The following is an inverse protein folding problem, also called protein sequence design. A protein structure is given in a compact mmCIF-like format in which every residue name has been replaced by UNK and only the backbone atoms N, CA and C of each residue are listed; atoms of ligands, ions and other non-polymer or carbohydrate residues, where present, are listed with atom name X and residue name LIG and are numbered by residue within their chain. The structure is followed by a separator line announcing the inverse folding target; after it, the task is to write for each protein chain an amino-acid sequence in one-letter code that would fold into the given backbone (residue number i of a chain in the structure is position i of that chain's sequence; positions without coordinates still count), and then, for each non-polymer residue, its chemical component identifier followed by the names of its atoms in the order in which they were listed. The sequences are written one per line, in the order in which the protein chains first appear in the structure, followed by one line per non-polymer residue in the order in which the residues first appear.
data_IF_472183691424
#
_entry.id   IF_472183691424
#
_cell.length_a   1.000
_cell.length_b   1.000
_cell.length_c   1.000
_cell.angle_alpha   90.00
_cell.angle_beta   90.00
_cell.angle_gamma   90.00
#
_symmetry.space_group_name_H-M   'P 1'
#
loop_
_entity.id
_entity.type
_entity.pdbx_description
1 polymer ?
#
# COMPACT_ATOMS: atom_id res chain seq x y z
N UNK A 1 -23.60 24.01 -10.58
CA UNK A 1 -23.48 23.40 -9.56
C UNK A 1 -22.31 23.80 -9.03
N UNK A 2 -22.61 24.75 -8.03
CA UNK A 2 -21.38 24.97 -6.89
C UNK A 2 -20.36 23.93 -6.61
N UNK A 3 -19.21 24.26 -6.26
CA UNK A 3 -18.38 23.26 -5.94
C UNK A 3 -18.55 23.13 -4.05
N UNK A 4 -19.13 24.37 -3.29
CA UNK A 4 -20.32 24.12 -2.35
C UNK A 4 -20.98 23.43 -2.18
N UNK A 5 -21.77 22.53 -3.66
CA UNK A 5 -22.82 22.01 -3.16
C UNK A 5 -22.18 20.29 -2.98
N UNK A 6 -21.23 20.05 -3.91
CA UNK A 6 -20.30 18.51 -3.60
C UNK A 6 -19.48 18.84 -2.61
N UNK A 7 -19.04 19.70 -1.94
CA UNK A 7 -18.47 19.94 0.04
C UNK A 7 -20.46 19.46 0.66
N UNK A 8 -21.03 19.93 0.81
CA UNK A 8 -21.90 19.52 1.12
C UNK A 8 -22.72 17.70 1.63
N UNK A 9 -22.56 17.48 0.17
CA UNK A 9 -22.70 16.47 0.10
C UNK A 9 -21.68 14.86 0.54
N UNK A 10 -20.84 15.45 0.34
CA UNK A 10 -19.62 15.04 1.05
C UNK A 10 -19.35 14.58 2.93
N UNK A 11 -19.76 16.05 3.25
CA UNK A 11 -19.90 16.13 4.58
C UNK A 11 -21.34 15.08 4.75
N UNK A 12 -22.24 15.51 4.42
CA UNK A 12 -23.33 14.88 4.64
C UNK A 12 -23.02 13.00 4.78
N UNK A 13 -22.49 12.99 3.68
CA UNK A 13 -22.40 11.23 3.20
C UNK A 13 -21.20 10.69 4.67
N UNK A 14 -20.28 11.84 5.08
CA UNK A 14 -19.20 11.00 6.42
C UNK A 14 -19.95 10.98 7.58
N UNK A 15 -21.30 12.10 7.69
CA UNK A 15 -21.10 12.16 8.89
C UNK A 15 -22.48 10.64 9.27
N UNK A 16 -23.20 10.32 8.11
CA UNK A 16 -24.17 9.27 8.23
C UNK A 16 -23.44 8.23 8.27
N UNK A 17 -21.77 7.83 7.31
CA UNK A 17 -21.16 6.75 7.58
C UNK A 17 -20.65 6.60 9.01
N UNK A 18 -20.25 7.75 9.90
CA UNK A 18 -19.85 7.71 11.15
C UNK A 18 -21.06 7.10 11.95
N UNK A 19 -22.19 7.75 11.90
CA UNK A 19 -22.99 7.25 12.85
C UNK A 19 -23.74 5.61 12.58
N UNK A 20 -23.76 5.37 11.32
CA UNK A 20 -23.79 3.79 11.00
C UNK A 20 -22.53 3.45 11.94
N UNK A 21 -21.92 3.05 11.90
CA UNK A 21 -19.99 2.62 11.87
C UNK A 21 -20.44 2.53 13.36
N UNK A 22 -20.80 3.48 14.39
CA UNK A 22 -20.88 3.93 15.27
C UNK A 22 -21.93 2.70 16.39
N UNK A 23 -23.06 2.80 15.42
CA UNK A 23 -24.19 1.65 15.94
C UNK A 23 -23.92 -0.10 15.87
N UNK A 24 -22.78 -0.41 15.07
CA UNK A 24 -22.21 -1.73 14.87
C UNK A 24 -20.55 -1.49 15.52
N UNK A 25 -20.43 -0.59 16.60
CA UNK A 25 -19.34 -0.28 17.34
C UNK A 25 -17.71 -0.46 16.69
N UNK A 26 -18.06 -0.29 15.78
CA UNK A 26 -16.43 0.48 14.38
C UNK A 26 -16.28 1.85 15.24
N UNK A 27 -15.06 2.39 15.52
CA UNK A 27 -15.51 3.51 16.52
C UNK A 27 -14.01 4.50 15.15
N UNK A 28 -15.38 5.13 14.57
CA UNK A 28 -14.29 5.79 13.36
C UNK A 28 -13.97 7.00 13.72
N UNK A 29 -12.71 7.95 13.82
CA UNK A 29 -12.45 8.92 14.06
C UNK A 29 -12.29 10.38 13.56
N UNK A 30 -11.08 9.75 12.52
CA UNK A 30 -10.66 10.49 11.42
C UNK A 30 -11.14 10.22 10.04
N UNK A 31 -11.59 12.08 9.48
CA UNK A 31 -12.21 11.99 8.14
C UNK A 31 -12.34 12.55 7.28
N UNK A 32 -11.42 12.62 6.11
CA UNK A 32 -11.18 14.20 4.99
C UNK A 32 -11.06 13.49 4.03
N UNK A 33 -10.89 14.71 3.50
CA UNK A 33 -10.63 14.05 1.77
C UNK A 33 -8.92 14.17 1.11
N UNK A 34 -8.82 13.39 0.62
CA UNK A 34 -7.78 13.20 -0.27
C UNK A 34 -7.56 13.58 -1.42
N UNK A 35 -6.32 13.95 -2.43
CA UNK A 35 -5.99 14.43 -3.17
C UNK A 35 -6.43 14.10 -4.54
N UNK A 36 -7.04 12.96 -4.82
CA UNK A 36 -7.70 12.28 -5.96
C UNK A 36 -9.46 12.81 -5.69
N UNK A 37 -9.92 13.20 -6.97
CA UNK A 37 -11.40 13.70 -6.85
C UNK A 37 -12.19 12.31 -6.08
N UNK A 38 -12.72 13.68 -4.92
CA UNK A 38 -14.03 12.92 -4.08
C UNK A 38 -13.19 11.63 -3.12
N UNK A 39 -12.06 11.75 -3.07
CA UNK A 39 -11.60 10.91 -2.45
C UNK A 39 -11.49 10.74 -1.01
N UNK A 40 -11.67 9.60 -0.19
CA UNK A 40 -12.40 10.15 1.25
C UNK A 40 -11.38 9.25 2.10
N UNK A 41 -10.87 9.39 3.23
CA UNK A 41 -10.05 8.66 3.69
C UNK A 41 -10.75 8.56 5.46
N UNK A 42 -10.59 7.39 5.61
CA UNK A 42 -11.40 6.80 7.06
C UNK A 42 -10.37 6.35 7.84
N UNK A 43 -10.44 6.82 9.31
CA UNK A 43 -9.25 6.15 10.11
C UNK A 43 -9.96 6.14 11.42
N UNK A 44 -10.42 4.56 11.85
CA UNK A 44 -10.67 3.58 13.16
C UNK A 44 -9.93 3.87 14.22
N UNK A 45 -10.08 3.88 15.34
CA UNK A 45 -9.48 3.68 16.50
C UNK A 45 -8.88 2.04 16.01
N UNK A 46 -7.81 1.53 16.50
CA UNK A 46 -6.97 0.59 16.58
C UNK A 46 -8.02 -0.76 17.73
N UNK A 47 -7.65 -2.14 16.71
CA UNK A 47 -8.23 -3.13 17.75
C UNK A 47 -7.16 -4.06 17.61
N UNK A 48 -7.54 -5.17 18.50
CA UNK A 48 -6.96 -6.88 18.03
C UNK A 48 -7.26 -7.00 16.70
N UNK A 49 -6.05 -7.95 15.91
CA UNK A 49 -6.16 -7.99 14.95
C UNK A 49 -7.12 -8.43 14.24
N UNK A 50 -7.85 -9.88 14.76
CA UNK A 50 -8.97 -10.63 14.01
C UNK A 50 -10.50 -9.37 14.34
N UNK A 51 -10.59 -8.83 14.92
CA UNK A 51 -12.04 -7.55 15.31
C UNK A 51 -11.23 -6.51 14.23
N UNK A 52 -10.00 -6.14 14.25
CA UNK A 52 -9.86 -5.24 13.35
C UNK A 52 -10.00 -5.36 12.19
N UNK A 53 -10.16 -6.72 11.31
CA UNK A 53 -10.32 -7.15 9.99
C UNK A 53 -11.78 -7.26 9.77
N UNK A 54 -12.33 -7.64 10.97
CA UNK A 54 -14.09 -7.76 10.41
C UNK A 54 -14.48 -6.29 10.69
N UNK A 55 -14.20 -5.40 11.54
CA UNK A 55 -14.77 -4.09 11.44
C UNK A 55 -13.93 -3.39 10.82
N UNK A 56 -12.87 -3.50 9.14
CA UNK A 56 -12.69 -3.42 7.79
C UNK A 56 -13.40 -3.75 7.17
N UNK A 57 -13.90 -5.38 7.22
CA UNK A 57 -15.00 -5.34 5.95
C UNK A 57 -16.55 -4.80 6.25
N UNK A 58 -16.89 -4.56 7.51
CA UNK A 58 -18.08 -3.67 7.93
C UNK A 58 -17.78 -2.22 7.62
N UNK A 59 -16.93 -1.60 7.45
CA UNK A 59 -16.10 -0.45 6.94
C UNK A 59 -16.58 -0.28 5.73
N UNK A 60 -15.93 -1.31 4.77
CA UNK A 60 -16.06 -0.85 3.47
C UNK A 60 -17.66 -1.41 2.64
N UNK A 61 -18.50 -2.50 3.71
CA UNK A 61 -19.95 -2.31 3.32
C UNK A 61 -20.51 -1.32 3.63
N UNK A 62 -20.48 -0.61 4.68
CA UNK A 62 -21.16 0.37 5.00
C UNK A 62 -21.10 1.69 4.19
N UNK A 63 -19.64 1.95 3.76
CA UNK A 63 -19.03 2.97 2.83
C UNK A 63 -20.03 2.91 1.26
N UNK A 64 -20.04 1.73 0.85
CA UNK A 64 -20.75 1.40 -0.13
C UNK A 64 -22.63 1.62 -0.28
N UNK A 65 -23.18 0.90 1.07
CA UNK A 65 -24.47 1.28 1.18
C UNK A 65 -24.64 2.87 1.49
N UNK A 66 -23.81 3.56 2.43
CA UNK A 66 -24.04 4.90 2.46
C UNK A 66 -24.01 5.60 1.27
N UNK A 67 -22.81 5.74 1.06
CA UNK A 67 -23.10 5.97 -0.50
C UNK A 67 -23.97 6.06 -1.85
N UNK A 68 -24.57 5.04 -1.76
CA UNK A 68 -25.99 4.87 -2.53
C UNK A 68 -27.17 5.53 -2.22
N UNK A 69 -27.31 5.79 -0.55
CA UNK A 69 -28.50 6.32 0.03
C UNK A 69 -28.21 7.79 -0.58
N UNK A 70 -26.59 8.17 -0.53
CA UNK A 70 -26.61 9.58 -0.82
C UNK A 70 -26.51 9.91 -2.17
N UNK A 71 -27.33 9.31 -2.94
CA UNK A 71 -26.84 9.30 -4.56
C UNK A 71 -25.58 9.02 -4.93
N UNK A 72 -24.79 7.99 -4.05
CA UNK A 72 -23.23 8.48 -4.88
C UNK A 72 -23.03 7.11 -5.59
N UNK A 73 -21.69 6.54 -5.73
CA UNK A 73 -21.14 5.60 -6.12
C UNK A 73 -19.78 5.32 -5.30
N UNK A 74 -19.63 4.46 -4.36
CA UNK A 74 -18.67 4.22 -3.21
C UNK A 74 -17.42 3.18 -4.28
N UNK A 75 -16.73 3.86 -5.16
CA UNK A 75 -15.47 3.16 -5.63
C UNK A 75 -13.87 2.46 -4.52
N UNK A 76 -14.39 1.44 -4.10
CA UNK A 76 -13.31 0.36 -3.57
C UNK A 76 -12.47 -0.06 -4.48
N UNK A 77 -11.67 0.54 -5.03
CA UNK A 77 -10.88 0.53 -6.14
C UNK A 77 -9.58 1.33 -6.23
N UNK A 78 -8.33 0.13 -6.15
CA UNK A 78 -7.24 0.94 -5.80
C UNK A 78 -6.37 2.03 -7.09
N UNK A 79 -7.03 2.26 -7.79
CA UNK A 79 -6.78 3.54 -9.31
C UNK A 79 -7.74 3.41 -9.72
N UNK A 80 -8.85 4.73 -9.36
CA UNK A 80 -9.70 4.81 -10.38
C UNK A 80 -9.31 6.28 -11.63
N UNK A 81 -8.83 6.78 -10.76
CA UNK A 81 -8.13 7.57 -12.08
C UNK A 81 -6.78 7.45 -12.34
N UNK A 82 -6.13 7.82 -13.60
CA UNK A 82 -4.98 7.67 -13.59
C UNK A 82 -4.07 9.23 -13.49
N UNK A 83 -3.12 9.36 -13.43
CA UNK A 83 -2.45 10.80 -13.44
C UNK A 83 -2.70 11.08 -11.83
N UNK A 84 -3.33 11.00 -10.98
CA UNK A 84 -3.54 11.38 -9.96
C UNK A 84 -3.36 10.15 -8.52
N UNK A 85 -3.52 9.96 -7.00
CA UNK A 85 -3.09 8.98 -6.10
C UNK A 85 -4.13 8.13 -6.67
N UNK A 86 -3.81 7.34 -6.14
CA UNK A 86 -4.80 5.95 -5.98
C UNK A 86 -5.23 5.91 -4.44
N UNK A 87 -6.03 4.88 -4.06
CA UNK A 87 -6.45 4.68 -2.70
C UNK A 87 -5.95 2.91 -2.25
N UNK A 88 -5.63 3.40 -0.80
CA UNK A 88 -5.55 1.86 -0.60
C UNK A 88 -5.22 1.68 1.05
N UNK A 89 -4.78 0.93 1.75
CA UNK A 89 -4.80 0.77 3.34
C UNK A 89 -3.76 0.76 3.66
N UNK A 90 -3.56 1.45 4.90
CA UNK A 90 -2.38 1.56 5.39
C UNK A 90 -3.10 0.83 6.90
N UNK A 91 -2.45 -0.27 6.60
CA UNK A 91 -2.00 -1.31 7.76
C UNK A 91 -1.29 -0.75 8.65
N UNK A 92 -1.63 -0.18 10.17
CA UNK A 92 -0.98 -0.16 11.03
C UNK A 92 -1.08 -1.51 11.68
N UNK A 93 0.27 -2.01 11.98
CA UNK A 93 0.51 -3.03 12.85
C UNK A 93 1.66 -3.34 14.03
N UNK A 94 1.15 -3.25 15.40
CA UNK A 94 1.71 -3.32 16.40
C UNK A 94 1.68 -5.20 17.53
N UNK A 95 2.65 -5.11 18.07
CA UNK A 95 2.90 -6.21 18.99
C UNK A 95 2.44 -5.87 20.40
N UNK A 96 1.21 -6.73 21.14
CA UNK A 96 1.09 -6.27 22.49
C UNK A 96 0.45 -7.35 23.20
N UNK A 97 1.23 -7.14 24.46
CA UNK A 97 1.13 -8.07 25.75
C UNK A 97 -0.18 -8.19 26.33
N UNK A 98 -0.38 -9.99 26.57
CA UNK A 98 -1.60 -9.49 27.33
C UNK A 98 -2.39 -8.39 28.68
N UNK A 99 -0.67 -8.41 29.35
CA UNK A 99 -1.31 -6.56 30.28
C UNK A 99 -1.00 -5.30 30.05
N UNK A 100 -1.09 -5.51 28.33
CA UNK A 100 -1.19 -4.12 27.42
C UNK A 100 0.57 -3.46 27.17
N UNK A 101 1.23 -4.20 27.19
CA UNK A 101 2.36 -3.56 27.16
C UNK A 101 2.79 -3.54 25.36
N UNK A 102 3.61 -2.59 24.92
CA UNK A 102 3.46 -2.72 23.18
C UNK A 102 5.09 -2.94 23.56
N UNK A 103 5.17 -4.17 22.77
CA UNK A 103 7.00 -4.36 22.34
C UNK A 103 7.52 -3.63 21.09
N UNK A 104 6.99 -3.07 20.36
CA UNK A 104 7.86 -1.88 19.56
C UNK A 104 7.63 -0.57 20.11
N UNK A 105 7.44 -0.22 21.60
CA UNK A 105 7.48 1.20 22.05
C UNK A 105 9.06 1.30 22.52
N UNK A 106 9.56 2.41 21.71
CA UNK A 106 11.13 2.44 21.76
C UNK A 106 11.59 3.07 23.41
N UNK A 107 10.74 3.60 23.68
CA UNK A 107 10.90 4.59 25.08
C UNK A 107 11.41 5.99 24.61
N UNK A 108 12.60 6.39 25.89
CA UNK A 108 12.82 7.72 25.97
C UNK A 108 14.72 7.28 25.20
N UNK A 109 15.11 6.29 25.54
CA UNK A 109 16.48 6.02 25.27
C UNK A 109 16.10 4.22 24.22
N UNK A 110 16.18 4.42 23.19
CA UNK A 110 15.54 3.45 22.88
C UNK A 110 17.18 2.42 22.03
N UNK A 111 18.26 2.88 22.55
CA UNK A 111 19.29 2.33 22.37
C UNK A 111 19.51 1.43 23.98
N UNK A 112 18.88 1.85 24.92
CA UNK A 112 19.00 1.11 26.17
C UNK A 112 18.11 0.34 26.75
N UNK A 113 17.01 0.16 25.34
CA UNK A 113 15.60 -0.75 25.50
C UNK A 113 15.67 -1.93 24.72
N UNK A 114 16.46 -3.15 25.28
CA UNK A 114 17.01 -4.39 25.13
C UNK A 114 15.94 -4.91 24.26
N UNK A 115 14.60 -5.21 25.15
CA UNK A 115 13.36 -5.93 24.61
C UNK A 115 12.85 -4.98 23.25
N UNK A 116 13.08 -4.05 23.35
CA UNK A 116 12.53 -3.12 22.07
C UNK A 116 13.56 -3.72 20.64
N UNK A 117 15.05 -3.73 21.09
CA UNK A 117 15.57 -3.51 19.76
C UNK A 117 15.87 -5.07 19.61
N UNK A 118 15.30 -6.42 20.14
CA UNK A 118 14.94 -7.75 20.22
C UNK A 118 13.87 -7.65 19.37
N UNK A 119 12.97 -7.33 19.38
CA UNK A 119 11.87 -7.20 18.87
C UNK A 119 11.71 -6.58 17.10
N UNK A 120 12.56 -5.42 17.40
CA UNK A 120 12.61 -5.04 16.02
C UNK A 120 13.65 -5.83 15.34
N UNK A 121 14.90 -6.36 15.87
CA UNK A 121 15.63 -7.51 14.74
C UNK A 121 14.72 -8.26 14.68
N UNK A 122 13.87 -8.81 15.32
CA UNK A 122 13.24 -10.31 15.17
C UNK A 122 12.06 -9.59 13.89
N UNK A 123 11.34 -8.53 13.69
CA UNK A 123 10.45 -8.06 12.68
C UNK A 123 11.63 -7.71 11.62
N UNK A 124 12.43 -7.32 11.67
CA UNK A 124 13.35 -6.84 10.21
C UNK A 124 14.01 -8.41 10.11
N UNK A 125 14.24 -9.28 10.65
CA UNK A 125 14.24 -10.74 10.06
C UNK A 125 13.81 -11.46 9.42
N UNK A 126 12.02 -11.46 9.90
CA UNK A 126 11.05 -11.83 9.66
C UNK A 126 10.74 -11.40 8.31
N UNK A 127 10.89 -9.95 8.05
CA UNK A 127 10.65 -8.96 6.63
C UNK A 127 11.28 -9.09 5.62
N UNK A 128 12.51 -9.24 6.20
CA UNK A 128 14.20 -9.53 5.38
C UNK A 128 13.63 -10.96 4.62
N UNK A 129 13.18 -12.06 5.23
CA UNK A 129 13.39 -13.45 5.09
C UNK A 129 12.06 -13.91 3.98
N UNK A 130 10.72 -12.89 4.68
CA UNK A 130 9.92 -13.49 3.49
C UNK A 130 9.52 -12.00 3.00
N UNK A 131 9.88 -11.24 2.37
CA UNK A 131 9.82 -10.31 1.69
C UNK A 131 8.93 -10.11 0.55
N UNK A 132 9.10 -11.38 -0.44
CA UNK A 132 8.01 -12.40 -1.22
C UNK A 132 6.81 -12.23 -0.93
N UNK A 133 6.56 -13.20 0.35
CA UNK A 133 5.36 -13.89 1.13
C UNK A 133 4.57 -12.54 1.12
N UNK A 134 4.88 -11.48 2.07
CA UNK A 134 4.67 -10.14 2.44
C UNK A 134 4.32 -9.45 1.14
N UNK A 135 4.84 -9.14 0.22
CA UNK A 135 4.57 -9.05 -1.16
C UNK A 135 3.17 -9.20 -1.78
N UNK A 136 3.23 -10.72 -1.85
CA UNK A 136 2.08 -11.72 -2.49
C UNK A 136 0.46 -11.65 -1.01
N UNK A 137 1.38 -10.93 -0.06
CA UNK A 137 -0.46 -10.45 0.54
C UNK A 137 -1.25 -9.22 0.20
N UNK A 138 -0.35 -8.53 -0.61
CA UNK A 138 -1.17 -7.16 -0.76
C UNK A 138 -1.25 -7.18 -2.54
N UNK A 139 -0.85 -8.79 -2.62
CA UNK A 139 -0.95 -8.50 -4.32
C UNK A 139 -3.00 -8.57 -4.90
N UNK A 140 -2.91 -7.63 -5.25
CA UNK A 140 -4.51 -7.27 -6.41
C UNK A 140 -4.06 -6.81 -7.43
N UNK A 141 -5.38 -7.21 -8.82
CA UNK A 141 -5.36 -6.21 -10.30
C UNK A 141 -4.72 -4.98 -9.88
N UNK A 142 -6.04 -4.58 -9.41
CA UNK A 142 -5.82 -2.59 -8.96
C UNK A 142 -4.76 -2.18 -8.39
N UNK A 143 -4.17 -3.05 -7.45
CA UNK A 143 -2.64 -2.84 -7.12
C UNK A 143 -1.63 -2.78 -7.84
N UNK A 144 -1.66 -3.49 -9.29
CA UNK A 144 -0.96 -3.53 -10.06
C UNK A 144 -0.42 -2.15 -11.07
N UNK A 145 -1.61 -1.11 -10.77
CA UNK A 145 -2.17 -0.34 -11.36
C UNK A 145 -1.76 1.01 -10.27
N UNK A 146 -1.79 0.73 -9.32
CA UNK A 146 -1.26 1.84 -7.92
C UNK A 146 -0.17 2.06 -7.08
N UNK A 147 0.55 0.37 -7.47
CA UNK A 147 2.31 0.93 -6.71
C UNK A 147 3.18 1.56 -7.46
N UNK A 148 4.33 1.92 -6.78
CA UNK A 148 5.46 2.44 -7.16
C UNK A 148 5.13 4.05 -7.91
N UNK A 149 3.73 4.87 -7.15
CA UNK A 149 3.68 5.92 -7.74
C UNK A 149 2.40 6.38 -6.63
N UNK A 150 2.54 8.28 -6.81
CA UNK A 150 1.61 9.08 -6.30
C UNK A 150 0.84 8.47 -4.78
N UNK A 151 2.05 8.44 -3.81
CA UNK A 151 2.19 7.62 -2.32
C UNK A 151 1.51 6.33 -2.23
N UNK A 152 1.80 5.54 -2.96
CA UNK A 152 1.84 4.17 -2.96
C UNK A 152 3.13 3.50 -3.23
N UNK A 153 3.71 2.53 -2.16
CA UNK A 153 4.66 2.52 -2.39
C UNK A 153 5.22 1.67 -3.51
N UNK A 154 6.81 1.37 -3.82
CA UNK A 154 7.26 0.39 -4.70
C UNK A 154 6.84 -1.16 -4.27
N UNK A 155 6.87 -1.67 -5.96
CA UNK A 155 6.94 -3.50 -5.53
C UNK A 155 7.89 -4.09 -4.88
N UNK A 156 8.89 -3.47 -4.05
CA UNK A 156 9.85 -3.49 -3.98
C UNK A 156 9.61 -3.70 -2.08
N UNK A 157 9.59 -4.58 -1.04
CA UNK A 157 9.79 -4.51 0.50
C UNK A 157 10.89 -4.12 0.63
N UNK A 158 10.68 -3.40 1.75
CA UNK A 158 11.55 -2.86 2.64
C UNK A 158 10.76 -1.62 3.43
N UNK A 159 12.08 -1.24 4.56
CA UNK A 159 11.66 -1.31 6.00
C UNK A 159 12.19 0.28 6.05
N UNK A 160 11.65 1.16 6.61
CA UNK A 160 11.69 2.74 6.99
C UNK A 160 11.79 2.49 8.40
N UNK A 161 13.15 2.83 9.00
CA UNK A 161 13.20 3.32 10.62
C UNK A 161 13.35 4.66 11.11
N UNK A 162 14.08 5.81 9.92
CA UNK A 162 13.67 6.79 10.39
C UNK A 162 15.39 6.87 10.66
N UNK A 163 15.54 8.23 10.68
CA UNK A 163 17.42 8.63 11.20
C UNK A 163 17.84 8.25 12.62
N UNK A 164 16.95 8.30 13.83
CA UNK A 164 17.21 7.66 14.84
C UNK A 164 17.66 6.31 15.02
N UNK A 165 16.60 5.29 14.66
CA UNK A 165 16.34 4.52 15.01
C UNK A 165 17.63 3.81 13.92
N UNK A 166 17.85 4.36 13.02
CA UNK A 166 19.19 3.47 11.82
C UNK A 166 20.28 4.04 12.71
N UNK A 167 20.79 5.15 13.33
CA UNK A 167 21.79 5.54 14.09
C UNK A 167 21.89 4.65 15.09
N UNK A 168 21.42 4.20 15.74
CA UNK A 168 20.96 2.63 17.05
C UNK A 168 21.64 1.88 16.28
N UNK A 169 20.90 1.33 15.10
CA UNK A 169 20.94 0.29 14.46
C UNK A 169 22.52 0.27 14.01
N UNK A 170 22.84 0.87 13.25
CA UNK A 170 24.37 1.32 12.45
C UNK A 170 25.48 1.17 13.87
N UNK A 171 25.24 1.86 15.06
CA UNK A 171 26.03 1.60 15.93
C UNK A 171 26.43 0.15 17.06
N UNK A 172 25.23 -0.65 16.62
CA UNK A 172 25.01 -1.90 17.37
C UNK A 172 25.98 -2.66 16.08
N UNK A 173 25.70 -2.49 14.85
CA UNK A 173 26.68 -3.50 14.22
C UNK A 173 27.94 -3.01 14.45
N UNK A 174 28.25 -1.56 13.96
CA UNK A 174 29.73 -1.41 13.65
C UNK A 174 30.77 -1.36 15.17
N UNK A 175 29.72 -0.78 16.42
CA UNK A 175 30.87 -0.86 17.51
C UNK A 175 30.48 -2.21 18.10
N UNK A 176 29.45 -3.23 18.43
CA UNK A 176 28.76 -3.87 19.05
C UNK A 176 27.57 -3.42 20.30
N UNK A 177 27.93 -2.08 20.24
CA UNK A 177 27.31 -1.44 21.57
C UNK A 177 26.69 0.37 20.99
N UNK A 178 25.57 0.45 21.48
CA UNK A 178 24.57 1.88 21.21
C UNK A 178 25.02 2.57 22.40
N UNK A 179 26.22 3.88 22.62
CA UNK A 179 25.82 4.79 23.76
C UNK A 179 25.00 5.71 23.46
N UNK A 180 24.53 6.01 22.27
CA UNK A 180 23.35 7.55 22.18
C UNK A 180 22.54 7.22 20.79
N UNK A 181 21.57 7.88 21.22
CA UNK A 181 20.69 7.88 20.10
C UNK A 181 20.44 9.45 19.66
N UNK A 182 20.15 9.86 18.56
CA UNK A 182 19.93 11.40 17.67
C UNK A 182 18.75 11.63 19.51
N UNK A 183 19.15 12.73 19.76
CA UNK A 183 18.27 13.75 20.64
C UNK A 183 17.23 14.33 19.51
N UNK A 184 15.94 14.33 19.74
CA UNK A 184 14.54 15.34 19.26
C UNK A 184 15.30 16.61 19.15
N UNK A 185 15.60 17.55 18.20
CA UNK A 185 15.96 18.59 17.73
C UNK A 185 14.78 19.41 18.10
N UNK A 186 14.88 20.67 18.94
CA UNK A 186 13.51 21.64 19.45
C UNK A 186 13.91 22.37 18.11
N UNK A 187 12.34 22.68 17.46
CA UNK A 187 12.05 23.50 16.76
C UNK A 187 12.05 25.23 17.14
N UNK A 188 13.08 25.94 17.20
CA UNK A 188 13.27 27.14 17.41
C UNK A 188 12.53 27.86 16.61
N UNK A 189 11.11 28.09 16.62
CA UNK A 189 10.75 29.41 15.67
C UNK A 189 11.01 30.50 15.98
N UNK A 190 11.75 30.97 16.65
CA UNK A 190 12.21 32.29 16.66
C UNK A 190 11.44 33.58 16.84
N UNK A 191 10.20 33.00 17.85
CA UNK A 191 9.28 33.79 17.82
C UNK A 191 9.08 33.76 19.85
N UNK A 192 9.33 34.55 20.18
CA UNK A 192 9.94 34.51 22.17
C UNK A 192 8.21 33.85 22.67
N UNK A 193 7.16 34.28 22.04
CA UNK A 193 5.79 34.01 22.19
C UNK A 193 5.33 32.51 22.02
N UNK A 194 6.19 31.98 20.78
CA UNK A 194 5.94 29.89 20.71
C UNK A 194 6.45 29.22 21.61
N UNK A 195 5.99 28.31 22.40
CA UNK A 195 6.63 27.25 22.89
C UNK A 195 7.53 26.53 21.92
N UNK A 196 8.40 26.22 22.54
CA UNK A 196 9.56 25.32 21.69
C UNK A 196 8.74 23.99 21.54
N UNK A 197 8.58 23.89 20.11
CA UNK A 197 7.74 22.48 18.85
C UNK A 197 9.31 21.65 19.09
N UNK A 198 8.82 20.49 19.53
CA UNK A 198 9.45 19.52 19.48
C UNK A 198 9.20 18.95 17.89
N UNK A 199 10.52 18.29 17.55
CA UNK A 199 10.76 18.52 15.65
C UNK A 199 9.71 16.85 15.98
N UNK A 200 8.98 16.50 15.38
CA UNK A 200 8.34 15.18 15.04
C UNK A 200 9.77 14.21 14.57
N UNK A 201 10.01 13.51 15.01
CA UNK A 201 10.84 12.48 14.98
C UNK A 201 10.59 11.52 13.45
N UNK A 202 9.00 11.38 13.84
CA UNK A 202 8.52 10.68 12.28
C UNK A 202 8.59 11.15 11.28
N UNK A 203 10.07 11.12 10.55
CA UNK A 203 9.84 11.23 9.28
C UNK A 203 8.90 10.63 8.42
N UNK A 204 7.25 10.49 7.91
CA UNK A 204 6.71 10.08 6.98
C UNK A 204 7.42 9.54 5.69
N UNK A 205 8.16 8.38 5.25
CA UNK A 205 8.81 8.39 4.27
C UNK A 205 7.66 7.74 3.60
N UNK A 206 6.67 8.64 2.82
CA UNK A 206 5.63 8.23 1.73
C UNK A 206 5.70 7.12 1.15
N UNK A 207 7.02 6.66 1.01
CA UNK A 207 7.51 5.84 -0.28
C UNK A 207 7.98 4.56 -0.38
N UNK A 208 7.96 4.28 1.56
CA UNK A 208 8.25 3.00 2.25
C UNK A 208 6.98 2.43 2.32
N UNK A 209 7.19 1.25 1.98
CA UNK A 209 5.93 -0.31 1.96
C UNK A 209 5.53 -0.94 3.39
N UNK A 210 6.98 -0.98 4.09
CA UNK A 210 6.81 -0.51 5.35
C UNK A 210 7.34 0.29 6.54
N UNK A 211 7.04 1.13 7.20
CA UNK A 211 7.67 2.33 7.65
C UNK A 211 6.52 1.76 9.50
N UNK A 212 8.44 2.10 10.28
CA UNK A 212 7.99 2.42 11.84
C UNK A 212 7.57 3.82 12.00
N UNK A 213 6.47 3.73 13.00
CA UNK A 213 5.48 5.39 12.90
C UNK A 213 5.69 5.47 14.56
N UNK A 214 7.07 5.55 15.15
CA UNK A 214 6.71 5.61 16.19
C UNK A 214 6.96 4.57 17.28
N UNK A 215 5.74 3.77 17.69
CA UNK A 215 5.81 2.88 18.58
C UNK A 215 4.59 1.48 17.73
N UNK A 216 4.35 1.41 16.29
CA UNK A 216 4.05 0.51 15.22
C UNK A 216 4.71 1.06 14.29
N UNK A 217 4.78 -0.24 12.67
CA UNK A 217 4.44 -0.53 11.60
C UNK A 217 3.34 0.04 11.16
N UNK A 218 3.58 0.37 9.75
CA UNK A 218 2.32 0.90 8.56
C UNK A 218 3.01 -0.18 7.44
N UNK A 219 2.27 -1.14 7.13
CA UNK A 219 2.30 -1.58 5.58
C UNK A 219 0.92 -1.18 4.89
N UNK A 220 1.64 -0.23 3.90
CA UNK A 220 1.18 0.64 3.18
C UNK A 220 0.71 -0.31 1.46
N UNK A 221 1.08 -1.14 1.48
CA UNK A 221 0.47 -1.69 0.54
C UNK A 221 -0.75 -2.28 0.12
N UNK A 222 -1.39 -2.56 1.12
CA UNK A 222 -2.81 -3.40 1.07
C UNK A 222 -4.16 -2.41 0.02
N UNK A 223 -3.91 -2.67 -0.81
CA UNK A 223 -5.23 -2.26 -1.51
C UNK A 223 -6.46 -1.79 -0.83
N UNK A 224 -7.39 -1.00 -1.58
CA UNK A 224 -8.32 -0.36 -1.02
C UNK A 224 -9.33 -1.34 -1.24
N UNK A 225 -9.61 -2.38 -2.23
CA UNK A 225 -10.44 -2.83 -2.18
C UNK A 225 -10.27 -4.42 -1.67
N UNK A 226 -9.67 -4.45 -1.39
CA UNK A 226 -8.73 -5.86 -0.52
C UNK A 226 -9.36 -5.87 1.46
N UNK A 227 -9.00 -7.10 1.40
CA UNK A 227 -9.09 -7.70 3.08
C UNK A 227 -8.14 -7.06 3.69
N UNK A 228 -7.63 -6.30 4.81
CA UNK A 228 -6.49 -6.46 5.81
C UNK A 228 -5.64 -8.12 6.00
N UNK A 229 -6.99 -9.03 6.33
CA UNK A 229 -6.85 -10.24 6.84
C UNK A 229 -5.27 -10.45 6.14
N UNK A 230 -5.20 -10.96 4.61
CA UNK A 230 -3.63 -11.88 4.18
C UNK A 230 -2.50 -11.56 5.03
N UNK A 231 -2.64 -9.83 5.12
CA UNK A 231 -1.49 -9.16 5.52
C UNK A 231 -0.82 -9.25 6.89
N UNK A 232 -2.20 -9.65 7.97
CA UNK A 232 -2.16 -9.67 9.09
C UNK A 232 -1.64 -11.33 9.09
N UNK A 233 -2.12 -12.01 8.80
CA UNK A 233 -1.54 -13.55 8.50
C UNK A 233 -0.86 -13.66 8.32
N UNK A 234 -0.23 -13.21 7.49
CA UNK A 234 1.38 -13.12 7.08
C UNK A 234 2.47 -12.70 8.05
N UNK A 235 2.33 -11.33 8.11
CA UNK A 235 3.23 -10.57 9.33
C UNK A 235 2.82 -11.40 10.52
N UNK A 236 1.79 -11.57 11.18
CA UNK A 236 1.95 -12.60 12.13
C UNK A 236 2.76 -13.66 12.63
N UNK A 237 2.33 -14.51 11.13
CA UNK A 237 3.25 -16.19 10.90
C UNK A 237 4.66 -16.02 10.85
N UNK A 238 4.79 -14.71 10.11
CA UNK A 238 6.59 -14.65 9.48
C UNK A 238 7.24 -14.15 11.09
N UNK A 239 6.57 -12.92 11.98
CA UNK A 239 6.97 -12.91 13.30
C UNK A 239 7.03 -13.99 14.04
N UNK A 240 6.00 -14.76 13.89
CA UNK A 240 5.99 -15.43 15.21
C UNK A 240 6.94 -16.66 14.88
N UNK A 241 7.53 -17.09 13.63
CA UNK A 241 9.06 -17.89 13.41
C UNK A 241 10.07 -16.87 13.44
N UNK A 242 10.40 -16.01 13.41
CA UNK A 242 11.26 -15.42 13.92
C UNK A 242 11.74 -15.14 15.22
N UNK A 243 10.46 -15.32 16.17
CA UNK A 243 10.56 -14.91 17.66
C UNK A 243 10.58 -16.54 18.22
N UNK A 244 9.86 -17.27 16.95
CA UNK A 244 10.46 -19.02 17.74
C UNK A 244 11.98 -19.02 17.95
N UNK A 245 12.49 -19.36 16.81
CA UNK A 245 13.74 -19.42 16.50
C UNK A 245 14.72 -18.66 17.09
N UNK A 246 14.67 -16.99 17.43
CA UNK A 246 15.03 -16.50 18.28
C UNK A 246 15.36 -16.98 19.89
N UNK A 247 13.99 -17.57 20.42
CA UNK A 247 13.38 -17.87 21.50
C UNK A 247 14.52 -19.46 21.66
N UNK A 248 14.59 -20.78 21.07
CA UNK A 248 14.82 -21.60 20.70
C UNK A 248 16.55 -21.44 20.74
N UNK A 249 17.12 -20.13 20.11
CA UNK A 249 18.64 -19.98 20.74
C UNK A 249 19.00 -19.13 21.72
N UNK A 250 18.01 -18.52 22.79
CA UNK A 250 18.14 -17.92 23.92
C UNK A 250 18.25 -18.55 24.72
N UNK A 251 17.12 -19.68 24.41
CA UNK A 251 16.95 -20.35 25.91
C UNK A 251 17.95 -21.34 26.09
N UNK A 252 19.08 -21.76 25.55
CA UNK A 252 19.93 -22.57 25.39
C UNK A 252 21.43 -21.70 26.08
N UNK A 253 21.37 -20.51 25.97
CA UNK A 253 22.55 -19.71 26.64
C UNK A 253 22.85 -19.91 27.81
N UNK A 254 24.07 -19.82 28.56
CA UNK A 254 24.25 -19.64 29.60
C UNK A 254 24.14 -18.51 30.23
N UNK A 255 24.77 -17.53 29.51
CA UNK A 255 24.31 -16.39 29.96
C UNK A 255 23.45 -15.30 28.77
N UNK A 256 22.17 -15.13 29.63
CA UNK A 256 20.71 -14.99 28.94
C UNK A 256 21.50 -13.44 28.15
N UNK A 257 21.96 -12.17 29.00
CA UNK A 257 21.83 -10.82 28.71
C UNK A 257 23.05 -10.76 27.68
N UNK A 258 23.84 -11.66 27.86
CA UNK A 258 25.43 -11.27 26.34
C UNK A 258 24.73 -12.29 25.05
N UNK A 259 23.85 -13.16 25.58
CA UNK A 259 23.36 -13.67 24.30
C UNK A 259 22.22 -13.06 23.89
N UNK A 260 21.09 -12.31 24.45
CA UNK A 260 20.62 -10.98 23.87
C UNK A 260 21.28 -9.90 22.95
N UNK A 261 22.62 -9.51 23.76
CA UNK A 261 23.04 -8.57 23.28
C UNK A 261 23.68 -9.01 21.49
N UNK A 262 24.16 -10.24 21.60
CA UNK A 262 24.70 -11.13 20.59
C UNK A 262 23.88 -11.19 19.32
N UNK A 263 23.00 -11.55 20.02
CA UNK A 263 21.26 -11.99 19.01
C UNK A 263 21.20 -10.49 18.19
N UNK A 264 20.39 -9.75 19.14
CA UNK A 264 20.56 -7.97 18.66
C UNK A 264 21.52 -7.53 17.14
N UNK A 265 23.22 -7.77 17.86
CA UNK A 265 24.09 -7.29 16.82
C UNK A 265 23.67 -8.46 15.34
N UNK A 266 23.77 -9.33 15.68
CA UNK A 266 23.21 -10.87 14.68
C UNK A 266 22.48 -10.25 13.99
N UNK A 267 21.37 -9.91 14.25
CA UNK A 267 20.01 -9.43 13.85
C UNK A 267 20.25 -8.53 12.63
N UNK A 268 20.61 -7.20 13.24
CA UNK A 268 20.97 -6.15 12.88
C UNK A 268 22.08 -6.06 11.81
N UNK A 269 23.03 -6.83 11.51
CA UNK A 269 24.16 -7.47 10.73
C UNK A 269 23.87 -8.05 9.79
N UNK A 270 22.79 -9.08 10.10
CA UNK A 270 22.29 -10.33 8.49
C UNK A 270 21.19 -9.60 7.91
N UNK A 271 20.28 -8.45 8.34
CA UNK A 271 19.10 -8.48 8.41
C UNK A 271 19.30 -6.63 7.74
N UNK A 272 20.27 -5.73 7.88
CA UNK A 272 19.85 -4.37 7.45
C UNK A 272 19.84 -3.99 6.00
N UNK A 273 20.21 -4.88 5.11
CA UNK A 273 19.84 -5.21 3.87
C UNK A 273 18.21 -4.74 3.54
N UNK A 274 17.32 -4.68 4.42
CA UNK A 274 16.22 -4.39 4.20
C UNK A 274 15.87 -2.98 4.13
N UNK A 275 16.52 -2.35 5.20
CA UNK A 275 16.28 -1.37 5.99
C UNK A 275 16.36 -0.08 4.17
N UNK A 276 15.95 1.13 4.46
CA UNK A 276 16.18 1.81 3.62
C UNK A 276 15.13 3.15 3.91
N UNK A 277 15.80 4.37 4.23
CA UNK A 277 15.16 5.52 4.45
C UNK A 277 15.35 6.33 3.29
N UNK A 278 15.75 6.19 2.29
CA UNK A 278 15.53 7.28 0.81
C UNK A 278 14.27 6.79 0.24
N UNK A 279 14.14 7.27 -0.99
CA UNK A 279 13.13 7.69 -1.55
C UNK A 279 13.03 6.17 -2.56
N UNK A 280 12.26 5.51 -2.47
CA UNK A 280 11.86 4.41 -3.27
C UNK A 280 11.14 4.36 -4.69
N UNK A 281 11.07 6.00 -4.53
CA UNK A 281 10.62 5.98 -6.47
C UNK A 281 11.48 5.79 -7.34
N UNK A 282 12.74 5.93 -6.89
CA UNK A 282 13.82 6.19 -8.17
C UNK A 282 14.39 4.90 -8.51
N UNK A 283 15.38 5.18 -9.99
CA UNK A 283 15.79 4.01 -10.85
C UNK A 283 17.09 3.47 -9.74
N UNK A 284 17.73 4.37 -8.38
CA UNK A 284 18.69 4.06 -8.24
C UNK A 284 18.10 3.19 -6.78
N UNK A 285 16.69 3.88 -6.41
CA UNK A 285 16.51 2.35 -5.34
C UNK A 285 16.39 0.77 -5.64
N UNK A 286 15.65 0.85 -7.12
CA UNK A 286 15.66 -0.75 -7.69
C UNK A 286 16.87 -0.76 -8.10
N UNK A 287 18.09 -0.40 -8.55
CA UNK A 287 18.96 -0.60 -8.58
C UNK A 287 19.55 -1.48 -7.53
N UNK A 288 19.74 -0.49 -6.46
CA UNK A 288 20.33 -0.93 -4.97
C UNK A 288 19.80 -1.31 -4.53
N UNK A 289 17.71 -1.86 -4.44
CA UNK A 289 17.52 -3.32 -3.97
C UNK A 289 17.99 -4.68 -4.83
N UNK A 290 18.30 -4.43 -6.00
CA UNK A 290 18.58 -5.65 -6.70
C UNK A 290 19.97 -6.23 -6.39
N UNK A 291 20.90 -4.58 -5.86
CA UNK A 291 22.27 -5.03 -5.52
C UNK A 291 22.24 -6.02 -4.14
N UNK A 292 21.03 -6.12 -3.21
CA UNK A 292 21.04 -6.60 -1.84
C UNK A 292 20.30 -7.72 -1.72
N UNK A 293 20.10 -7.90 -3.17
CA UNK A 293 18.94 -9.45 -3.29
C UNK A 293 17.31 -8.92 -2.57
N UNK A 294 17.19 -8.28 -2.71
CA UNK A 294 15.25 -7.97 -2.38
C UNK A 294 14.63 -7.79 -3.71
N UNK A 295 14.15 -8.63 -3.54
CA UNK A 295 12.55 -8.94 -4.75
C UNK A 295 11.85 -7.95 -5.00
N UNK A 296 12.11 -7.62 -6.46
CA UNK A 296 11.13 -6.79 -7.19
C UNK A 296 9.71 -7.30 -7.79
N UNK A 297 8.79 -7.19 -7.22
CA UNK A 297 7.06 -8.34 -7.81
C UNK A 297 6.44 -7.46 -8.25
N UNK A 298 6.97 -7.13 -9.55
CA UNK A 298 5.87 -5.63 -9.99
C UNK A 298 4.31 -6.17 -10.17
N UNK A 299 3.59 -7.19 -10.03
CA UNK A 299 2.26 -7.46 -10.51
C UNK A 299 1.98 -8.60 -9.59
N UNK A 300 0.60 -9.03 -9.48
CA UNK A 300 -0.07 -9.45 -8.90
C UNK A 300 0.18 -11.28 -9.32
N UNK A 301 0.19 -11.70 -10.53
CA UNK A 301 0.62 -12.67 -11.01
C UNK A 301 2.41 -12.91 -10.79
N UNK A 302 2.83 -12.11 -11.09
CA UNK A 302 4.27 -12.52 -10.44
C UNK A 302 4.56 -13.04 -9.04
N UNK A 303 3.80 -12.10 -8.43
CA UNK A 303 3.35 -12.68 -6.46
C UNK A 303 2.61 -13.54 -5.86
N UNK A 304 1.91 -14.46 -6.90
CA UNK A 304 1.15 -15.12 -6.43
C UNK A 304 2.26 -16.51 -5.99
N UNK A 305 3.00 -17.25 -7.01
CA UNK A 305 4.36 -18.01 -6.29
C UNK A 305 4.95 -18.23 -5.37
N UNK A 306 5.22 -17.04 -4.46
CA UNK A 306 5.69 -16.91 -3.27
C UNK A 306 4.60 -17.66 -2.36
N UNK A 307 2.99 -17.90 -2.42
CA UNK A 307 2.27 -18.92 -1.68
C UNK A 307 2.80 -20.68 -1.56
N UNK A 308 3.09 -20.64 -2.71
CA UNK A 308 3.55 -22.55 -2.52
C UNK A 308 4.71 -22.59 -3.08
N UNK A 309 6.06 -21.62 -2.57
CA UNK A 309 6.83 -21.96 -2.49
C UNK A 309 7.49 -23.05 -1.37
N UNK A 310 8.37 -24.10 -1.01
CA UNK A 310 8.44 -25.18 -0.25
C UNK A 310 8.56 -24.05 1.32
N UNK A 311 8.78 -22.75 1.44
CA UNK A 311 9.60 -22.20 2.23
C UNK A 311 8.52 -21.53 3.01
N UNK A 312 7.50 -21.03 2.02
CA UNK A 312 5.83 -21.13 2.54
C UNK A 312 5.02 -22.14 3.65
N UNK A 313 5.37 -22.73 2.75
CA UNK A 313 4.61 -24.07 3.00
C UNK A 313 4.52 -24.73 4.34
N UNK A 314 6.29 -24.78 4.46
CA UNK A 314 6.47 -25.27 5.57
C UNK A 314 6.44 -23.87 7.00
N UNK A 315 6.58 -23.07 6.76
CA UNK A 315 6.22 -21.66 7.22
C UNK A 315 4.37 -22.01 8.28
N UNK A 316 3.79 -22.42 7.14
CA UNK A 316 2.33 -21.98 7.68
C UNK A 316 1.51 -23.37 8.10
N UNK A 317 2.33 -24.55 7.55
CA UNK A 317 2.05 -25.76 8.43
C UNK A 317 2.78 -26.22 9.73
N UNK A 318 3.79 -25.43 10.04
CA UNK A 318 4.29 -25.77 11.13
C UNK A 318 4.27 -24.76 12.18
N UNK A 319 2.95 -23.80 12.12
CA UNK A 319 2.19 -23.15 12.74
C UNK A 319 1.27 -23.22 12.70
N UNK A 320 0.37 -24.42 12.11
CA UNK A 320 -0.71 -24.88 12.08
C UNK A 320 -1.74 -23.66 11.23
N UNK A 321 -1.65 -22.80 9.92
CA UNK A 321 -2.21 -21.65 9.62
C UNK A 321 -2.50 -22.37 8.30
N UNK A 322 -2.25 -22.72 7.33
CA UNK A 322 -2.80 -23.10 6.14
C UNK A 322 -1.66 -24.78 5.86
N UNK A 323 -2.80 -25.50 5.34
CA UNK A 323 -1.63 -27.16 4.83
C UNK A 323 -1.66 -26.49 3.18
N UNK A 324 -0.41 -27.56 2.75
CA UNK A 324 -0.20 -26.98 1.44
C UNK A 324 -1.05 -26.90 0.42
N UNK A 325 -2.13 -27.76 0.49
CA UNK A 325 -3.37 -27.91 -0.22
C UNK A 325 -4.25 -26.48 0.11
N UNK A 326 -4.49 -25.77 1.06
CA UNK A 326 -5.01 -24.74 1.29
C UNK A 326 -4.21 -23.72 0.37
N UNK A 327 -2.82 -23.57 0.26
CA UNK A 327 -1.74 -22.70 -0.26
C UNK A 327 -2.68 -23.20 -1.43
N UNK A 328 -1.78 -24.37 -2.09
CA UNK A 328 -2.29 -24.53 -3.69
C UNK A 328 -3.81 -23.91 -4.20
N UNK A 329 -4.53 -23.96 -3.57
CA UNK A 329 -6.23 -24.12 -3.89
C UNK A 329 -6.02 -22.51 -3.83
N UNK A 330 -5.47 -21.99 -2.95
CA UNK A 330 -5.25 -20.11 -2.38
C UNK A 330 -4.95 -19.57 -3.82
N UNK A 331 -3.72 -19.88 -4.27
CA UNK A 331 -2.87 -19.62 -5.79
C UNK A 331 -3.41 -19.74 -6.85
N UNK A 332 -4.35 -20.76 -6.84
CA UNK A 332 -5.45 -21.22 -7.79
C UNK A 332 -6.66 -19.98 -8.25
N UNK A 333 -7.42 -19.72 -7.01
CA UNK A 333 -7.88 -18.90 -6.85
C UNK A 333 -7.97 -17.00 -7.56
N UNK A 334 -6.51 -16.72 -6.96
CA UNK A 334 -5.59 -15.95 -7.43
C UNK A 334 -5.48 -15.54 -8.87
N UNK A 335 -4.95 -17.07 -9.41
CA UNK A 335 -5.05 -16.64 -10.95
C UNK A 335 -6.83 -16.64 -11.67
N UNK A 336 -7.31 -17.20 -11.16
CA UNK A 336 -8.39 -17.45 -11.57
C UNK A 336 -9.04 -15.98 -11.30
N UNK A 337 -9.19 -15.24 -10.14
CA UNK A 337 -9.87 -14.03 -9.92
C UNK A 337 -8.87 -12.65 -10.87
N UNK A 338 -7.89 -12.90 -10.98
CA UNK A 338 -6.70 -12.01 -11.97
C UNK A 338 -7.62 -12.41 -13.74
N UNK A 339 -7.50 -13.38 -14.11
CA UNK A 339 -8.23 -14.02 -15.76
C UNK A 339 -9.46 -13.38 -15.48
N UNK A 340 -10.14 -13.58 -14.57
CA UNK A 340 -11.62 -13.15 -14.66
C UNK A 340 -11.85 -11.56 -14.26
N UNK A 341 -10.91 -10.64 -13.85
CA UNK A 341 -10.75 -9.27 -13.48
C UNK A 341 -10.87 -8.87 -14.85
N UNK A 342 -9.34 -9.15 -15.68
CA UNK A 342 -8.56 -8.60 -16.93
C UNK A 342 -9.66 -8.81 -18.05
N UNK A 343 -10.79 -9.98 -17.81
CA UNK A 343 -11.81 -10.40 -18.83
C UNK A 343 -12.53 -9.40 -18.77
N UNK A 344 -13.09 -9.20 -17.70
CA UNK A 344 -14.09 -8.15 -17.80
C UNK A 344 -13.61 -6.67 -18.06
N UNK A 345 -12.42 -6.19 -17.25
CA UNK A 345 -11.50 -4.94 -17.83
C UNK A 345 -11.94 -4.85 -19.73
N UNK A 346 -11.26 -6.22 -20.18
CA UNK A 346 -11.50 -6.20 -21.85
C UNK A 346 -12.33 -6.20 -22.63
N UNK A 347 -13.62 -6.73 -21.80
CA UNK A 347 -14.92 -6.73 -22.35
C UNK A 347 -15.72 -5.52 -22.28
N UNK A 348 -15.46 -5.05 -20.64
CA UNK A 348 -16.40 -3.19 -21.12
C UNK A 348 -15.45 -1.90 -21.65
N UNK A 349 -14.19 -2.41 -22.15
CA UNK A 349 -13.27 -1.58 -23.14
C UNK A 349 -13.94 -1.64 -24.69
N UNK A 350 -14.19 -3.24 -25.22
CA UNK A 350 -14.80 -3.84 -26.10
C UNK A 350 -16.40 -3.04 -26.57
N UNK A 351 -17.08 -3.14 -25.15
CA UNK A 351 -18.51 -2.43 -25.27
C UNK A 351 -18.37 -0.82 -25.52
N UNK A 352 -17.60 -0.18 -24.42
CA UNK A 352 -17.51 1.14 -24.48
C UNK A 352 -17.22 1.65 -25.85
N UNK A 353 -15.84 1.28 -26.36
CA UNK A 353 -15.49 1.72 -27.50
C UNK A 353 -16.17 1.42 -28.45
N UNK A 354 -16.63 -0.10 -28.84
CA UNK A 354 -17.79 -0.29 -30.04
C UNK A 354 -18.95 0.19 -29.77
N UNK A 355 -19.98 0.90 -29.04
CA UNK A 355 -21.04 1.08 -28.80
C UNK A 355 -20.98 2.77 -28.65
N UNK A 356 -20.42 3.29 -27.72
CA UNK A 356 -19.99 4.43 -27.91
C UNK A 356 -18.82 5.33 -28.43
N UNK A 357 -17.42 5.17 -28.14
CA UNK A 357 -16.58 6.30 -28.59
C UNK A 357 -16.72 6.10 -30.00
N UNK A 358 -16.45 4.85 -31.04
CA UNK A 358 -16.91 5.04 -32.57
C UNK A 358 -17.82 5.87 -33.20
N UNK A 359 -19.14 5.24 -32.55
CA UNK A 359 -19.96 6.09 -32.89
C UNK A 359 -19.80 8.00 -32.70
N UNK A 360 -19.51 8.11 -31.59
CA UNK A 360 -19.16 9.54 -31.85
C UNK A 360 -18.02 10.25 -32.31
N UNK A 361 -17.00 9.34 -32.60
CA UNK A 361 -16.13 10.15 -33.40
C UNK A 361 -16.41 10.07 -34.75
N UNK A 362 -17.37 9.07 -35.58
CA UNK A 362 -17.82 9.12 -36.96
C UNK A 362 -19.05 10.57 -36.78
N UNK A 363 -19.47 10.73 -36.08
CA UNK A 363 -20.43 11.47 -36.07
C UNK A 363 -19.53 13.03 -35.58
N UNK A 364 -18.69 13.19 -34.97
CA UNK A 364 -17.92 14.08 -35.03
C UNK A 364 -16.86 14.33 -36.24
N UNK A 365 -16.41 13.45 -37.27
CA UNK A 365 -15.78 13.31 -38.13
C UNK A 365 -16.63 13.57 -39.43
N UNK A 366 -18.22 13.56 -39.29
CA UNK A 366 -19.53 14.25 -40.04
C UNK A 366 -19.40 15.76 -39.75
N UNK A 367 -19.53 16.03 -38.98
CA UNK A 367 -19.29 17.73 -39.08
C UNK A 367 -18.04 18.46 -39.08
N UNK A 368 -17.06 17.49 -39.15
CA UNK A 368 -15.81 18.09 -40.01
C UNK A 368 -16.02 17.80 -41.12
N UNK A 369 -16.13 16.88 -41.80
CA UNK A 369 -16.39 16.96 -43.22
C UNK A 369 -17.38 18.12 -43.76
N UNK A 370 -18.49 18.21 -43.07
CA UNK A 370 -19.44 19.13 -43.09
C UNK A 370 -19.05 20.65 -43.54
N UNK A 371 -17.95 20.79 -42.32
CA UNK A 371 -17.42 21.98 -42.12
C UNK A 371 -16.48 22.32 -43.44
N UNK A 372 -15.58 21.29 -43.39
CA UNK A 372 -14.33 21.31 -44.97
C UNK A 372 -15.48 21.98 -46.20
N UNK A 373 -16.60 21.15 -46.89
CA UNK A 373 -16.96 21.64 -47.21
C UNK A 373 -17.99 22.78 -47.76
N UNK A 374 -18.41 23.42 -47.01
CA UNK A 374 -19.10 24.93 -46.21
C UNK A 374 -18.25 25.61 -46.44
N UNK A 375 -16.75 25.48 -45.76
CA UNK A 375 -15.81 26.63 -45.80
C UNK A 375 -15.59 26.92 -47.46
N UNK A 376 -15.58 25.78 -47.89
CA UNK A 376 -14.92 25.89 -49.46
C UNK A 376 -15.83 26.42 -50.51
N UNK A 377 -16.97 26.21 -49.95
CA UNK A 377 -17.99 26.97 -50.76
C UNK A 377 -18.40 27.91 -50.64
N UNK A 378 -18.17 28.50 -49.68
CA UNK A 378 -17.59 30.02 -48.81
C UNK A 378 -16.96 31.02 -49.66
N UNK A 379 -15.39 30.51 -50.27
CA UNK A 379 -14.31 30.80 -50.83
C UNK A 379 -13.33 30.44 -50.21
N UNK A 380 -13.91 30.46 -48.78
CA UNK A 380 -12.29 30.36 -47.66
C UNK A 380 -11.81 29.16 -47.46
N UNK A 381 -10.65 29.34 -47.21
CA UNK A 381 -9.37 28.50 -46.49
C UNK A 381 -10.15 27.46 -45.73
N UNK A 382 -9.84 26.04 -46.12
CA UNK A 382 -10.80 25.04 -45.20
C UNK A 382 -9.35 24.01 -44.88
N UNK A 383 -8.02 24.57 -45.21
CA UNK A 383 -6.80 23.37 -44.54
C UNK A 383 -6.97 22.95 -43.51
N UNK A 384 -7.57 23.74 -42.28
CA UNK A 384 -7.27 23.65 -40.76
C UNK A 384 -7.93 22.44 -40.36
N UNK A 385 -9.86 22.84 -41.14
CA UNK A 385 -10.69 21.53 -41.15
C UNK A 385 -10.31 20.09 -41.54
N UNK A 386 -9.44 20.74 -42.63
CA UNK A 386 -9.23 19.04 -43.58
C UNK A 386 -8.31 18.21 -42.93
N UNK A 387 -6.71 18.69 -42.25
CA UNK A 387 -5.88 18.52 -41.92
C UNK A 387 -6.78 17.88 -40.06
N UNK A 388 -7.88 18.55 -39.30
CA UNK A 388 -7.79 17.86 -38.30
C UNK A 388 -8.94 16.25 -38.51
N UNK A 389 -9.72 16.48 -39.54
CA UNK A 389 -10.69 15.46 -40.42
C UNK A 389 -9.59 14.07 -40.56
N UNK A 390 -8.76 14.39 -40.79
CA UNK A 390 -7.49 13.65 -42.28
C UNK A 390 -7.29 13.41 -40.59
N UNK A 391 -6.91 13.53 -39.50
CA UNK A 391 -5.88 13.21 -38.23
C UNK A 391 -7.15 12.06 -37.17
N UNK A 392 -8.26 12.79 -37.41
CA UNK A 392 -9.31 12.18 -36.60
C UNK A 392 -9.87 10.95 -37.52
N UNK A 393 -9.77 10.97 -38.49
CA UNK A 393 -10.02 9.60 -39.15
C UNK A 393 -9.03 8.35 -39.44
N UNK A 394 -7.64 9.15 -38.81
CA UNK A 394 -6.33 7.97 -38.68
C UNK A 394 -6.46 7.63 -37.18
N UNK A 395 -7.24 8.07 -36.27
CA UNK A 395 -7.73 7.80 -35.09
C UNK A 395 -8.33 7.04 -34.84
N UNK A 396 -9.44 6.97 -35.75
CA UNK A 396 -10.88 6.23 -35.94
C UNK A 396 -10.17 4.94 -36.51
N UNK A 397 -9.67 4.47 -37.16
CA UNK A 397 -8.67 3.43 -38.43
C UNK A 397 -7.61 3.06 -37.20
N UNK A 398 -7.08 3.59 -36.75
CA UNK A 398 -6.63 3.05 -35.61
C UNK A 398 -6.92 2.62 -33.77
N UNK A 399 -7.68 2.90 -33.90
CA UNK A 399 -8.98 2.93 -32.65
C UNK A 399 -9.76 1.21 -32.82
N UNK A 400 -10.04 1.13 -34.44
CA UNK A 400 -10.64 -0.09 -35.17
C UNK A 400 -9.84 -1.49 -35.00
N UNK A 401 -8.59 -0.96 -35.62
CA UNK A 401 -7.86 -2.24 -35.72
C UNK A 401 -7.14 -2.64 -34.44
N UNK A 402 -7.05 -1.86 -33.30
CA UNK A 402 -6.82 -1.94 -31.82
C UNK A 402 -7.91 -3.03 -31.03
N UNK A 403 -9.08 -2.34 -31.60
CA UNK A 403 -10.53 -3.04 -31.14
C UNK A 403 -10.48 -4.38 -31.13
N UNK A 404 -9.97 -5.00 -32.60
CA UNK A 404 -10.74 -5.92 -33.65
C UNK A 404 -9.00 -6.42 -32.90
N UNK A 405 -7.77 -6.40 -32.69
CA UNK A 405 -7.06 -7.32 -31.72
C UNK A 405 -7.04 -7.46 -29.93
N UNK A 406 -8.29 -6.87 -29.45
CA UNK A 406 -8.38 -7.07 -28.23
C UNK A 406 -9.68 -7.86 -27.98
N UNK A 407 -10.11 -7.96 -29.16
CA UNK A 407 -10.96 -9.35 -29.55
C UNK A 407 -10.90 -11.02 -29.71
N UNK A 408 -10.00 -10.55 -30.26
CA UNK A 408 -9.26 -11.89 -30.16
C UNK A 408 -8.63 -12.25 -29.04
#
# INVERSE_FOLDING_TARGET
SSAASDVYKRQSFMRDVNIQLWKVGVTAKTQHNEVAPAQHELAPIYSEANIAVDQNQLTMQTLKRVACQHGMKCLLHEKPFAGVNGSGKHNNWSITTDDGINLLEPGKTPHENIQFLLVLGAVMKAVDTHADLLRESASDVGNDHRLGANEAPPAIISMFLGEQLEDVVMQLIDKGDATSSIQKGKLKTGASTLPDLNKDATDRNRTSPFAFTGNKFEFRMVGSADSIAPANVVLNTIVAESFKEIADELEKADNFDMACHDMIKKLFTDHHKIVFNGNGYTDEWIAEAERRGLPNIPSMVDAIPALTTPKAVKLFESFGVFTEAELKSRAEIKYEAYAKAINIEAKAMLDITGKQLIPAVIAYSTELANSVLAVKEAGADASTQADLLTTVTGYLKEMKTQLAALEK
#
